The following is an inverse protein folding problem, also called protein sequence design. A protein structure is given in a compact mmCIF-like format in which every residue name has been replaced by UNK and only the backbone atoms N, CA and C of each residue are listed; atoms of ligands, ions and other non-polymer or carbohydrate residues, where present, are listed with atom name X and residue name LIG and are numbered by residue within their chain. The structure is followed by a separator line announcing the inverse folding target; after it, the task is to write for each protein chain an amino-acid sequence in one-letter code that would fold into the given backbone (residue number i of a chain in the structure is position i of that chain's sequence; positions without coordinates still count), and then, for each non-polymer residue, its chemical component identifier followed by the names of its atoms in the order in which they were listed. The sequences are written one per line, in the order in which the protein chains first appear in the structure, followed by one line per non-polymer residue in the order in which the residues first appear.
data_IF_370318147029
#
_entry.id   IF_370318147029
#
_cell.length_a   1.000
_cell.length_b   1.000
_cell.length_c   1.000
_cell.angle_alpha   90.00
_cell.angle_beta   90.00
_cell.angle_gamma   90.00
#
_symmetry.space_group_name_H-M   'P 1'
#
loop_
_entity.id
_entity.type
_entity.pdbx_description
1 polymer ?
#
# COMPACT_ATOMS: atom_id res chain seq x y z
N UNK A 1 0.47 6.72 -11.56
CA UNK A 1 0.53 6.17 -10.47
C UNK A 1 0.85 4.49 -10.76
N UNK A 2 1.77 4.62 -9.94
CA UNK A 2 2.26 2.92 -9.65
C UNK A 2 1.70 2.56 -8.38
N UNK A 3 2.14 1.23 -8.24
CA UNK A 3 1.23 0.52 -7.06
C UNK A 3 2.63 -0.45 -6.32
N UNK A 4 2.86 -0.07 -5.23
CA UNK A 4 4.11 -1.05 -4.51
C UNK A 4 3.41 -1.55 -3.41
N UNK A 5 4.15 -3.03 -3.61
CA UNK A 5 3.78 -3.83 -2.12
C UNK A 5 5.15 -4.31 -0.75
N UNK A 6 4.65 -3.41 -0.31
CA UNK A 6 5.86 -3.75 0.90
C UNK A 6 5.45 -4.71 1.81
N UNK A 7 6.27 -5.09 2.43
CA UNK A 7 6.17 -6.24 3.28
C UNK A 7 7.04 -6.65 5.05
N UNK A 8 8.09 -5.62 4.61
CA UNK A 8 9.23 -5.87 6.38
C UNK A 8 9.64 -3.80 5.82
N UNK A 9 9.20 -3.27 6.95
CA UNK A 9 8.92 -4.11 8.78
C UNK A 9 7.52 -4.14 8.88
N UNK A 10 6.94 -3.63 8.28
CA UNK A 10 4.93 -3.83 7.92
C UNK A 10 4.99 -3.93 6.39
N UNK A 11 3.51 -4.43 6.83
CA UNK A 11 3.13 -4.98 5.23
C UNK A 11 2.66 -3.51 4.98
N UNK A 12 2.56 -2.89 3.36
CA UNK A 12 1.62 -2.07 3.17
C UNK A 12 1.41 -2.01 1.84
N UNK A 13 0.35 -1.81 1.30
CA UNK A 13 -0.02 -1.39 -0.38
C UNK A 13 -0.06 0.03 -0.21
N UNK A 14 0.98 0.51 -1.58
CA UNK A 14 0.94 2.54 -1.41
C UNK A 14 0.86 2.18 -3.10
N UNK A 15 0.11 3.37 -3.42
CA UNK A 15 -0.02 4.12 -4.47
C UNK A 15 0.71 5.63 -4.74
N UNK A 16 1.49 5.51 -5.40
CA UNK A 16 2.62 6.62 -5.90
C UNK A 16 3.14 6.85 -7.25
N UNK A 17 3.56 7.88 -7.79
CA UNK A 17 4.51 8.32 -8.52
C UNK A 17 5.52 7.53 -9.44
N UNK A 18 6.46 7.48 -8.13
CA UNK A 18 7.67 6.61 -8.15
C UNK A 18 7.59 6.07 -6.54
N UNK A 19 9.57 5.18 -6.75
CA UNK A 19 9.94 4.23 -5.55
C UNK A 19 9.93 5.29 -4.43
N UNK A 20 10.84 6.78 -5.05
CA UNK A 20 10.92 7.45 -3.91
C UNK A 20 10.31 8.09 -3.08
N UNK A 21 8.43 8.64 -3.76
CA UNK A 21 7.65 9.12 -3.07
C UNK A 21 6.86 8.21 -2.35
N UNK A 22 7.11 7.07 -3.01
CA UNK A 22 6.34 5.51 -1.65
C UNK A 22 7.48 5.65 -0.72
N UNK A 23 8.47 5.57 -0.76
CA UNK A 23 9.61 5.48 0.94
C UNK A 23 9.05 7.24 1.54
N UNK A 24 8.39 8.14 0.81
CA UNK A 24 8.16 9.13 1.97
C UNK A 24 6.95 8.87 2.74
N UNK A 25 6.14 8.60 1.93
CA UNK A 25 4.45 7.60 2.28
C UNK A 25 4.76 6.86 3.22
N UNK A 26 5.49 5.75 2.85
CA UNK A 26 5.75 4.67 4.00
C UNK A 26 6.56 5.29 5.58
N UNK A 27 7.18 5.76 5.46
CA UNK A 27 8.13 6.92 6.45
C UNK A 27 6.57 7.62 7.10
N UNK A 28 6.07 8.31 6.82
CA UNK A 28 4.99 9.24 7.39
C UNK A 28 4.10 8.92 7.60
N UNK A 29 3.86 7.40 7.40
CA UNK A 29 2.42 6.65 7.62
C UNK A 29 2.30 5.41 8.51
N UNK A 30 3.54 4.79 7.82
CA UNK A 30 3.09 3.55 8.23
C UNK A 30 4.58 3.10 9.28
N UNK A 31 5.87 3.35 9.29
CA UNK A 31 6.91 3.61 10.07
C UNK A 31 8.60 4.11 9.39
N UNK A 32 9.15 4.23 10.83
CA UNK A 32 10.36 4.81 9.78
C UNK A 32 11.53 3.63 8.81
N UNK A 33 12.19 3.88 8.34
CA UNK A 33 12.88 2.85 7.42
C UNK A 33 14.65 3.27 7.88
N UNK A 34 15.37 2.20 8.61
CA UNK A 34 16.65 2.66 8.55
C UNK A 34 17.59 2.11 7.84
N UNK A 35 17.04 1.15 7.05
CA UNK A 35 18.47 1.21 5.31
C UNK A 35 17.17 0.93 4.39
N UNK A 36 17.04 2.12 3.73
CA UNK A 36 16.38 2.51 2.28
C UNK A 36 16.85 1.69 1.37
N UNK A 37 18.23 0.80 0.99
CA UNK A 37 18.22 -0.10 0.38
C UNK A 37 17.69 -1.25 0.60
N UNK A 38 17.59 -1.86 1.94
CA UNK A 38 16.82 -2.90 1.88
C UNK A 38 15.42 -2.61 1.62
N UNK A 39 14.80 -1.32 1.82
CA UNK A 39 13.11 -1.08 1.35
C UNK A 39 13.46 -1.51 0.05
N UNK A 40 13.77 -0.85 -0.45
CA UNK A 40 13.99 -0.74 -2.31
C UNK A 40 13.97 -2.15 -2.48
N UNK A 41 14.85 -2.84 -2.09
CA UNK A 41 15.33 -4.69 -2.62
C UNK A 41 14.13 -4.96 -2.32
N UNK A 42 13.64 -5.00 -1.67
CA UNK A 42 12.49 -6.20 -1.09
C UNK A 42 10.93 -5.45 -1.49
N UNK A 43 10.91 -3.76 -1.71
CA UNK A 43 9.76 -3.47 -2.80
C UNK A 43 9.45 -4.26 -3.89
N UNK A 44 7.98 -4.42 -4.31
CA UNK A 44 7.37 -4.97 -5.67
C UNK A 44 6.42 -3.97 -6.07
N UNK A 45 7.08 -3.18 -7.07
CA UNK A 45 5.95 -3.04 -7.99
C UNK A 45 4.98 -3.79 -8.88
N UNK A 46 3.62 -3.61 -8.31
CA UNK A 46 2.47 -4.32 -8.84
C UNK A 46 1.68 -4.06 -9.59
N UNK A 47 1.06 -4.57 -10.45
CA UNK A 47 -0.38 -4.10 -11.40
C UNK A 47 -1.41 -3.93 -10.78
N UNK A 48 -1.85 -2.84 -11.35
CA UNK A 48 -3.74 -2.17 -10.79
C UNK A 48 -4.56 -3.49 -10.31
N UNK A 49 -4.82 -4.58 -11.06
CA UNK A 49 -5.29 -5.49 -11.19
C UNK A 49 -4.90 -6.20 -9.90
N UNK A 50 -3.86 -6.49 -9.36
CA UNK A 50 -3.15 -7.34 -8.49
C UNK A 50 -3.14 -6.35 -6.91
N UNK A 51 -3.21 -4.70 -6.97
CA UNK A 51 -3.91 -4.06 -6.16
C UNK A 51 -5.16 -4.08 -6.12
N UNK A 52 -5.76 -3.75 -6.59
CA UNK A 52 -7.16 -4.12 -6.55
C UNK A 52 -7.86 -5.07 -6.13
N UNK A 53 -7.17 -6.24 -6.28
CA UNK A 53 -7.42 -7.82 -5.53
C UNK A 53 -6.77 -7.76 -4.13
N UNK A 54 -5.87 -7.16 -3.56
CA UNK A 54 -5.32 -6.93 -2.51
C UNK A 54 -6.19 -6.11 -1.41
N UNK A 55 -6.53 -4.94 -1.85
CA UNK A 55 -7.51 -4.22 -1.46
C UNK A 55 -9.13 -4.30 -1.34
N UNK A 56 -9.48 -5.23 -2.09
CA UNK A 56 -11.11 -5.97 -1.87
C UNK A 56 -10.82 -7.11 -1.32
N UNK A 57 -9.84 -7.62 -0.90
CA UNK A 57 -9.89 -8.67 0.10
C UNK A 57 -9.35 -8.39 1.41
N UNK A 58 -8.80 -7.09 1.61
CA UNK A 58 -8.09 -6.70 2.93
C UNK A 58 -9.33 -6.39 3.57
N UNK A 59 -9.10 -6.78 5.23
CA UNK A 59 -9.97 -6.97 6.15
C UNK A 59 -10.11 -5.63 6.99
N UNK A 60 -11.57 -5.52 6.73
CA UNK A 60 -11.86 -4.00 7.69
C UNK A 60 -12.21 -4.67 8.91
N UNK A 61 -12.21 -3.24 9.69
CA UNK A 61 -12.32 -3.56 11.20
C UNK A 61 -14.05 -3.79 11.62
N UNK A 62 -14.55 -4.04 10.80
CA UNK A 62 -15.84 -4.29 11.68
C UNK A 62 -15.95 -5.88 11.73
N UNK A 63 -15.05 -6.72 10.71
CA UNK A 63 -15.28 -7.75 10.12
C UNK A 63 -15.31 -8.27 8.91
N UNK A 64 -15.43 -8.64 8.20
CA UNK A 64 -15.00 -9.28 6.89
C UNK A 64 -13.94 -8.50 5.63
N UNK A 65 -14.33 -8.73 4.34
CA UNK A 65 -13.64 -7.51 3.36
C UNK A 65 -14.29 -6.66 2.94
N UNK A 66 -13.63 -5.70 2.72
CA UNK A 66 -13.55 -4.23 1.73
C UNK A 66 -14.62 -4.66 0.64
N UNK A 67 -14.29 -5.66 0.04
CA UNK A 67 -15.02 -5.72 -1.23
C UNK A 67 -14.70 -5.37 -2.52
N UNK A 68 -15.04 -5.67 -3.21
CA UNK A 68 -14.64 -5.05 -4.97
C UNK A 68 -15.19 -3.93 -5.14
N UNK A 69 -16.67 -3.17 -4.69
CA UNK A 69 -17.16 -1.61 -5.19
C UNK A 69 -16.48 -0.74 -4.46
N UNK A 70 -15.83 -1.11 -3.55
CA UNK A 70 -15.34 0.12 -2.57
C UNK A 70 -14.03 -0.33 -2.61
N UNK A 71 -13.54 -1.16 -2.82
CA UNK A 71 -11.87 -0.95 -3.71
C UNK A 71 -11.57 -0.65 -5.36
N UNK A 72 -12.95 -0.29 -5.81
CA UNK A 72 -12.60 0.28 -7.24
C UNK A 72 -12.89 1.67 -7.03
N UNK A 73 -13.54 2.06 -6.32
CA UNK A 73 -14.00 4.02 -5.67
C UNK A 73 -12.44 3.80 -5.13
N UNK A 74 -12.06 3.53 -4.14
CA UNK A 74 -10.98 4.02 -3.67
C UNK A 74 -9.64 4.19 -5.13
N UNK A 75 -9.42 2.96 -5.76
CA UNK A 75 -8.45 3.26 -6.59
C UNK A 75 -8.91 4.44 -7.93
N UNK A 76 -10.02 4.30 -8.04
CA UNK A 76 -10.29 5.48 -8.98
C UNK A 76 -10.73 7.20 -8.38
N UNK A 77 -10.30 7.52 -7.46
CA UNK A 77 -10.23 8.35 -6.68
C UNK A 77 -8.90 8.97 -5.37
N UNK A 78 -8.16 8.26 -5.83
CA UNK A 78 -6.40 8.11 -5.43
C UNK A 78 -6.21 9.36 -5.47
N UNK A 79 -5.62 10.25 -5.10
CA UNK A 79 -5.06 11.59 -5.02
C UNK A 79 -3.72 11.46 -5.77
N UNK A 80 -3.21 12.73 -6.54
CA UNK A 80 -1.96 12.60 -7.36
C UNK A 80 -0.79 12.86 -6.49
N UNK A 81 -0.89 12.91 -5.08
CA UNK A 81 0.11 12.83 -4.47
C UNK A 81 0.64 11.62 -4.03
N UNK A 82 -0.13 10.67 -4.07
CA UNK A 82 0.43 9.37 -3.57
C UNK A 82 -1.13 9.42 -2.31
N UNK A 83 -1.30 7.80 -1.91
CA UNK A 83 -1.90 7.31 -0.57
C UNK A 83 -1.32 6.22 -0.58
N UNK A 84 -1.54 5.94 0.80
CA UNK A 84 -1.46 4.67 1.37
C UNK A 84 -2.86 4.00 1.47
N UNK A 85 -3.40 3.02 0.86
CA UNK A 85 -4.22 1.89 0.51
C UNK A 85 -4.60 1.53 1.39
N UNK A 86 -3.35 0.00 1.97
CA UNK A 86 -3.31 -0.95 3.07
C UNK A 86 -2.48 -0.96 3.82
N UNK A 87 -2.50 -0.92 5.17
CA UNK A 87 -1.66 -1.01 6.24
C UNK A 87 -1.92 -2.44 7.12
N UNK A 88 -1.07 -3.64 6.51
CA UNK A 88 -1.73 -4.99 7.85
C UNK A 88 -1.28 -4.62 8.92
N UNK A 89 -1.41 -3.96 10.23
CA UNK A 89 -1.00 -4.27 11.48
C UNK A 89 -1.16 -4.73 12.10
N UNK A 90 -0.89 -6.62 11.57
CA UNK A 90 -1.16 -7.39 12.55
C UNK A 90 -0.50 -7.78 13.28
N UNK A 91 0.87 -6.97 13.84
CA UNK A 91 2.41 -7.23 14.35
C UNK A 91 1.76 -5.91 15.81
N UNK A 92 1.19 -6.09 16.14
CA UNK A 92 1.20 -5.78 17.89
C UNK A 92 0.14 -6.48 18.61
#
# INVERSE_FOLDING_TARGET
MNFYEIKDPYYALIAAEDEKQCLELYKDIVCEVEDEKEFFDDMKTIDKYKAFKMLAKSHIEDGGELGAEEAFNQLENLEANGEVLLIDSGLL
#
